data_IF_256791792042
#
_entry.id   IF_256791792042
#
_cell.length_a   1.000
_cell.length_b   1.000
_cell.length_c   1.000
_cell.angle_alpha   90.00
_cell.angle_beta   90.00
_cell.angle_gamma   90.00
#
_symmetry.space_group_name_H-M   'P 1'
#
loop_
_entity.id
_entity.type
_entity.pdbx_description
1 polymer ?
#
# COMPACT_ATOMS: atom_id res chain seq x y z
N UNK A 1 1.98 -16.97 26.11
CA UNK A 1 2.34 -15.88 24.88
C UNK A 1 2.07 -16.18 23.57
N UNK A 2 1.88 -15.58 22.65
CA UNK A 2 2.73 -15.57 21.49
C UNK A 2 3.37 -14.67 20.52
N UNK A 3 3.98 -14.83 19.86
CA UNK A 3 5.21 -14.21 19.36
C UNK A 3 4.64 -13.84 17.37
N UNK A 4 4.59 -12.66 17.31
CA UNK A 4 4.50 -12.41 16.05
C UNK A 4 5.46 -11.39 15.40
N UNK A 5 5.62 -11.62 14.15
CA UNK A 5 6.99 -10.39 13.37
C UNK A 5 6.48 -10.07 12.79
N UNK A 6 6.52 -8.73 11.93
CA UNK A 6 6.21 -8.06 10.94
C UNK A 6 7.83 -7.74 10.45
N UNK A 7 8.05 -8.39 9.23
CA UNK A 7 9.04 -8.18 8.27
C UNK A 7 9.23 -7.16 7.49
N UNK A 8 9.73 -6.43 7.51
CA UNK A 8 9.69 -4.94 6.06
C UNK A 8 10.69 -4.82 5.55
N UNK A 9 10.47 -4.54 4.30
CA UNK A 9 11.49 -4.00 3.21
C UNK A 9 11.92 -2.54 3.69
N UNK A 10 11.27 -1.49 4.65
CA UNK A 10 11.93 -0.84 4.96
C UNK A 10 13.12 -0.33 6.11
N UNK A 11 13.08 0.53 6.06
CA UNK A 11 14.39 1.08 7.38
C UNK A 11 13.86 0.12 8.30
N UNK A 12 15.23 -0.56 9.00
CA UNK A 12 15.59 -0.60 9.96
C UNK A 12 15.51 0.41 11.40
N UNK A 13 15.82 1.52 11.06
CA UNK A 13 15.39 3.05 12.17
C UNK A 13 14.24 2.83 12.93
N UNK A 14 12.90 2.11 11.88
CA UNK A 14 11.65 2.38 12.59
C UNK A 14 11.04 0.88 13.27
N UNK A 15 12.48 0.26 13.14
CA UNK A 15 12.16 -0.86 14.34
C UNK A 15 11.51 -1.03 15.77
N UNK A 16 10.27 -1.86 15.97
CA UNK A 16 9.85 -1.77 17.34
C UNK A 16 9.30 -2.99 18.07
N UNK A 17 9.07 -3.18 19.10
CA UNK A 17 8.56 -4.09 20.12
C UNK A 17 7.85 -3.98 21.48
N UNK A 18 6.44 -4.90 21.73
CA UNK A 18 5.94 -4.59 22.60
C UNK A 18 4.94 -5.58 22.68
N UNK A 19 4.51 -5.91 23.63
CA UNK A 19 3.48 -6.80 24.51
C UNK A 19 2.21 -6.04 24.36
N UNK A 20 1.18 -7.00 23.98
CA UNK A 20 -0.32 -6.33 24.11
C UNK A 20 -1.19 -7.50 24.62
N UNK A 21 -2.58 -6.91 25.08
CA UNK A 21 -3.47 -8.25 24.59
C UNK A 21 -4.16 -7.81 23.75
N UNK A 22 -4.17 -8.76 22.46
CA UNK A 22 -5.11 -8.74 21.30
C UNK A 22 -6.14 -10.05 21.16
N UNK A 23 -7.17 -9.46 20.85
CA UNK A 23 -8.36 -10.08 20.69
C UNK A 23 -8.61 -11.41 21.91
N UNK A 24 -7.95 -11.00 22.96
CA UNK A 24 -7.85 -12.11 24.31
C UNK A 24 -6.91 -12.78 24.15
N UNK A 25 -5.56 -12.73 24.00
CA UNK A 25 -4.77 -13.20 23.52
C UNK A 25 -3.50 -12.19 23.43
N UNK A 26 -2.65 -12.67 24.59
CA UNK A 26 -1.26 -12.12 24.96
C UNK A 26 -0.19 -12.31 23.98
N UNK A 27 0.12 -11.35 23.02
CA UNK A 27 1.30 -11.21 21.77
C UNK A 27 2.71 -10.64 22.39
N UNK A 28 2.94 -11.10 21.91
CA UNK A 28 4.25 -10.03 21.82
C UNK A 28 4.93 -9.94 20.46
N UNK A 29 4.88 -8.30 19.95
CA UNK A 29 5.06 -8.24 18.54
C UNK A 29 6.37 -7.53 18.18
N UNK A 30 6.73 -7.70 17.15
CA UNK A 30 8.01 -7.13 16.62
C UNK A 30 7.96 -6.68 14.83
N UNK A 31 8.60 -5.94 15.19
CA UNK A 31 8.60 -4.19 13.54
C UNK A 31 9.77 -4.93 13.25
N UNK A 32 10.95 -5.58 12.25
CA UNK A 32 11.83 -5.63 11.58
C UNK A 32 11.65 -5.04 10.07
N UNK A 33 12.39 -4.19 10.17
CA UNK A 33 13.49 -3.50 8.85
C UNK A 33 14.27 -3.57 7.97
N UNK A 34 14.19 -4.14 6.88
CA UNK A 34 15.72 -4.70 6.01
C UNK A 34 16.28 -4.19 5.28
N UNK A 35 16.02 -2.73 5.36
CA UNK A 35 16.87 -1.64 4.20
C UNK A 35 17.32 -2.12 2.48
N UNK A 36 15.66 -2.76 1.98
CA UNK A 36 15.34 -3.34 1.20
C UNK A 36 16.39 -4.42 0.64
N UNK A 37 16.74 -4.83 1.49
CA UNK A 37 17.79 -6.28 1.31
C UNK A 37 16.94 -7.30 1.27
N UNK A 38 17.00 -8.00 0.40
CA UNK A 38 16.22 -9.19 0.10
C UNK A 38 17.06 -10.44 0.96
N UNK A 39 18.64 -9.96 0.80
CA UNK A 39 19.17 -11.46 1.46
C UNK A 39 19.11 -11.34 3.34
N UNK A 40 18.42 -10.23 3.55
CA UNK A 40 18.16 -9.88 5.22
C UNK A 40 17.17 -10.37 5.39
N UNK A 41 16.41 -10.63 4.60
CA UNK A 41 14.78 -10.69 4.61
C UNK A 41 14.87 -12.07 4.87
N UNK A 42 15.23 -12.72 3.66
CA UNK A 42 15.50 -14.19 4.02
C UNK A 42 16.00 -15.10 5.07
N UNK A 43 17.06 -13.95 5.93
CA UNK A 43 17.54 -14.30 7.52
C UNK A 43 16.70 -14.11 7.82
N UNK A 44 15.83 -13.25 8.13
CA UNK A 44 15.22 -12.74 9.19
C UNK A 44 14.47 -13.82 9.21
N UNK A 45 13.09 -14.53 8.36
CA UNK A 45 12.66 -14.82 7.98
C UNK A 45 13.08 -16.19 8.57
N UNK A 46 14.16 -16.68 8.41
CA UNK A 46 14.33 -18.40 8.93
C UNK A 46 15.14 -18.35 9.98
N UNK A 47 15.09 -17.30 10.83
CA UNK A 47 15.73 -16.76 11.83
C UNK A 47 14.36 -16.90 12.95
N UNK A 48 13.09 -16.24 12.42
CA UNK A 48 12.27 -16.49 13.41
C UNK A 48 11.06 -17.07 12.95
N UNK A 49 11.34 -18.47 11.72
CA UNK A 49 10.11 -19.48 11.72
C UNK A 49 10.16 -20.08 12.82
N UNK A 50 11.22 -20.72 13.83
CA UNK A 50 11.68 -21.38 14.96
C UNK A 50 10.81 -20.84 16.63
N UNK A 51 10.36 -19.52 16.19
CA UNK A 51 10.12 -18.24 17.63
C UNK A 51 9.23 -17.55 16.76
N UNK A 52 8.44 -17.87 15.84
CA UNK A 52 6.94 -16.36 15.82
C UNK A 52 6.41 -17.77 15.48
N UNK A 53 5.04 -17.01 16.11
CA UNK A 53 3.40 -18.10 15.78
C UNK A 53 2.53 -17.69 14.82
N UNK A 54 3.25 -16.13 13.80
CA UNK A 54 2.64 -15.92 12.50
C UNK A 54 3.75 -14.37 12.17
N UNK A 55 3.66 -14.94 10.78
CA UNK A 55 5.07 -13.89 10.45
C UNK A 55 3.82 -12.96 9.44
N UNK A 56 4.13 -11.44 9.56
CA UNK A 56 3.93 -10.69 8.20
C UNK A 56 4.80 -10.20 7.61
N UNK A 57 4.65 -10.04 6.28
CA UNK A 57 5.71 -9.43 5.21
C UNK A 57 5.15 -8.19 4.20
N UNK A 58 5.96 -7.44 5.41
CA UNK A 58 5.52 -5.97 4.37
C UNK A 58 6.33 -6.25 2.83
N UNK A 59 6.08 -6.06 2.12
CA UNK A 59 6.75 -6.14 0.42
C UNK A 59 6.33 -4.64 0.04
N UNK A 60 7.64 -3.89 0.15
CA UNK A 60 7.48 -2.73 -0.07
C UNK A 60 7.36 -2.69 -1.60
N UNK A 61 6.51 -2.78 -2.14
CA UNK A 61 6.45 -2.05 -3.77
C UNK A 61 7.73 -1.35 -4.25
N UNK A 62 8.73 -1.51 -3.94
CA UNK A 62 9.94 -0.70 -4.85
C UNK A 62 9.60 -0.72 -5.99
N UNK A 63 9.29 0.85 -6.16
CA UNK A 63 9.40 1.26 -7.82
C UNK A 63 8.03 1.16 -8.53
N UNK A 64 7.63 1.66 -9.65
CA UNK A 64 6.76 1.25 -10.70
C UNK A 64 7.32 0.84 -12.07
N UNK A 65 8.82 -0.09 -11.45
CA UNK A 65 9.35 -1.00 -12.71
C UNK A 65 8.87 -2.50 -12.30
N UNK A 66 7.54 -2.83 -13.50
CA UNK A 66 6.81 -3.61 -13.39
C UNK A 66 7.74 -4.72 -13.35
N UNK A 67 7.70 -5.53 -12.55
CA UNK A 67 7.56 -6.46 -11.93
C UNK A 67 6.58 -7.25 -12.91
N UNK A 68 6.22 -8.25 -13.82
CA UNK A 68 5.04 -9.07 -14.17
C UNK A 68 4.63 -9.66 -13.34
N UNK A 69 3.11 -9.13 -13.20
CA UNK A 69 2.61 -9.53 -12.16
C UNK A 69 2.83 -11.08 -11.44
N UNK A 70 3.79 -12.06 -12.22
CA UNK A 70 4.14 -12.83 -12.46
C UNK A 70 5.67 -12.51 -11.29
N UNK A 71 6.36 -11.79 -11.63
CA UNK A 71 7.43 -11.66 -10.76
C UNK A 71 7.27 -10.75 -9.46
N UNK A 72 6.17 -10.40 -9.55
CA UNK A 72 5.64 -9.92 -7.66
C UNK A 72 5.49 -10.93 -7.13
N UNK A 73 4.29 -11.78 -7.45
CA UNK A 73 3.99 -13.08 -7.19
C UNK A 73 4.56 -14.44 -6.95
N UNK A 74 5.95 -14.11 -7.87
CA UNK A 74 6.97 -15.40 -7.94
C UNK A 74 8.36 -14.49 -6.67
N UNK A 75 8.10 -13.05 -6.35
CA UNK A 75 8.95 -12.86 -5.40
C UNK A 75 8.25 -12.97 -3.95
N UNK A 76 6.94 -12.47 -4.49
CA UNK A 76 5.99 -12.42 -2.64
C UNK A 76 5.92 -14.29 -2.83
N UNK A 77 5.97 -15.23 -3.28
CA UNK A 77 5.85 -16.72 -3.40
C UNK A 77 6.94 -17.45 -2.94
N UNK A 78 8.07 -16.53 -3.57
CA UNK A 78 9.65 -17.02 -2.98
C UNK A 78 9.84 -16.82 -1.69
N UNK A 79 9.52 -15.40 -1.25
CA UNK A 79 9.45 -15.05 0.10
C UNK A 79 8.65 -16.25 1.02
N UNK A 80 7.65 -16.20 1.06
CA UNK A 80 6.04 -16.86 1.44
C UNK A 80 6.89 -18.12 1.99
N UNK A 81 7.48 -18.89 1.05
CA UNK A 81 7.80 -20.39 0.53
C UNK A 81 9.45 -20.46 1.42
N UNK A 82 10.13 -19.58 1.81
CA UNK A 82 11.20 -19.54 2.72
C UNK A 82 10.47 -20.36 4.21
N UNK A 83 9.43 -20.06 4.33
CA UNK A 83 8.97 -20.27 5.66
C UNK A 83 7.53 -21.49 5.29
N UNK A 84 8.23 -22.86 6.42
CA UNK A 84 6.89 -23.51 5.82
C UNK A 84 6.10 -24.22 7.36
N UNK A 85 6.96 -23.69 8.35
CA UNK A 85 6.22 -24.06 9.48
C UNK A 85 5.39 -23.02 10.29
N UNK A 86 5.31 -22.21 10.03
CA UNK A 86 4.08 -20.85 10.66
C UNK A 86 3.48 -20.07 9.55
N UNK A 87 2.64 -19.78 9.41
CA UNK A 87 1.63 -18.45 9.02
C UNK A 87 2.47 -18.00 8.66
N UNK A 88 2.11 -17.27 6.95
CA UNK A 88 3.18 -16.36 6.73
C UNK A 88 2.08 -15.88 5.87
N UNK A 89 1.80 -14.11 6.07
CA UNK A 89 0.64 -13.32 5.26
C UNK A 89 1.73 -12.24 4.67
N UNK A 90 1.21 -11.60 3.16
CA UNK A 90 1.40 -9.83 3.25
C UNK A 90 0.58 -9.26 3.65
N UNK A 91 -0.71 -9.65 4.10
CA UNK A 91 -2.09 -8.68 4.56
C UNK A 91 -2.55 -8.34 3.44
N UNK A 92 -2.42 -8.66 1.72
CA UNK A 92 -2.70 -8.08 1.08
C UNK A 92 -4.55 -7.52 0.48
N UNK A 93 -4.97 -8.59 1.30
CA UNK A 93 -6.73 -8.77 1.56
C UNK A 93 -6.73 -7.90 2.59
N UNK A 94 -6.04 -7.67 3.86
CA UNK A 94 -6.54 -6.54 4.96
C UNK A 94 -6.20 -5.47 4.45
N UNK A 95 -5.31 -5.21 3.87
CA UNK A 95 -4.95 -3.71 2.72
C UNK A 95 -6.00 -2.99 2.04
N UNK A 96 -6.47 -3.72 1.30
CA UNK A 96 -7.46 -3.78 0.54
C UNK A 96 -8.54 -3.04 1.17
N UNK A 97 -8.97 -4.05 2.37
CA UNK A 97 -10.26 -3.80 2.92
C UNK A 97 -10.12 -2.53 3.71
N UNK A 98 -8.59 -2.14 4.57
CA UNK A 98 -8.51 -0.95 5.69
C UNK A 98 -8.69 0.30 4.03
N UNK A 99 -8.18 0.37 3.36
CA UNK A 99 -7.56 1.35 2.43
C UNK A 99 -9.16 1.71 1.38
N UNK A 100 -10.40 0.81 1.38
CA UNK A 100 -11.48 0.72 1.09
C UNK A 100 -12.57 1.31 2.01
N UNK A 101 -12.19 0.72 3.77
CA UNK A 101 -12.64 1.16 4.51
C UNK A 101 -12.33 3.17 4.90
N UNK A 102 -11.36 3.30 4.46
CA UNK A 102 -10.83 4.70 5.41
C UNK A 102 -11.67 6.25 3.68
N UNK A 103 -11.74 5.31 2.68
CA UNK A 103 -12.00 6.08 1.73
C UNK A 103 -13.63 6.17 1.99
N UNK A 104 -14.39 4.83 2.49
CA UNK A 104 -16.05 5.26 2.81
C UNK A 104 -15.75 6.01 3.92
N UNK A 105 -14.97 6.12 4.92
CA UNK A 105 -15.12 7.23 6.11
C UNK A 105 -15.12 8.57 6.15
N UNK A 106 -14.28 8.52 5.23
CA UNK A 106 -13.78 9.85 4.53
C UNK A 106 -14.75 10.62 3.67
N UNK A 107 -15.43 9.88 3.06
CA UNK A 107 -16.96 9.93 2.27
C UNK A 107 -17.83 10.08 3.16
N UNK A 108 -17.91 10.07 4.05
CA UNK A 108 -19.44 10.10 4.84
C UNK A 108 -19.06 10.76 6.17
N UNK A 109 -17.52 11.36 6.50
CA UNK A 109 -17.51 12.28 7.46
C UNK A 109 -17.63 13.37 7.23
N UNK A 110 -16.64 13.54 5.78
CA UNK A 110 -16.70 14.85 4.90
C UNK A 110 -17.66 15.30 4.27
N UNK A 111 -18.96 14.50 4.59
CA UNK A 111 -20.06 15.22 3.62
C UNK A 111 -20.01 15.11 2.11
N UNK A 112 -19.57 13.78 1.33
CA UNK A 112 -19.27 13.33 0.38
C UNK A 112 -18.21 13.78 -0.44
N UNK A 113 -17.28 13.75 0.32
CA UNK A 113 -15.92 14.38 0.11
C UNK A 113 -15.42 14.16 -1.55
N UNK A 114 -15.46 12.71 -1.97
CA UNK A 114 -15.16 12.06 -3.14
C UNK A 114 -16.21 12.62 -4.51
N UNK A 115 -17.31 13.28 -4.19
CA UNK A 115 -18.20 13.25 -5.09
C UNK A 115 -18.04 14.17 -6.00
N UNK A 116 -17.23 14.13 -7.11
CA UNK A 116 -17.10 15.08 -8.03
C UNK A 116 -15.57 15.29 -7.99
N UNK A 117 -14.55 14.94 -7.66
CA UNK A 117 -13.14 14.88 -7.23
C UNK A 117 -12.89 14.24 -8.40
N UNK A 118 -11.38 14.83 -8.65
CA UNK A 118 -10.58 14.24 -9.62
C UNK A 118 -9.86 13.50 -9.06
N UNK A 119 -9.64 12.41 -9.27
CA UNK A 119 -8.76 11.47 -9.03
C UNK A 119 -7.88 11.21 -9.79
N UNK A 120 -6.46 10.91 -9.00
CA UNK A 120 -4.89 10.58 -9.70
C UNK A 120 -4.56 9.27 -9.06
N UNK A 121 -4.63 8.14 -9.81
CA UNK A 121 -4.15 6.92 -9.02
C UNK A 121 -2.85 6.75 -9.73
N UNK A 122 -1.58 6.86 -9.13
CA UNK A 122 -0.27 6.24 -9.51
C UNK A 122 -0.22 4.93 -10.11
N UNK A 123 -1.27 4.26 -9.21
CA UNK A 123 -1.10 3.15 -9.56
C UNK A 123 -2.66 2.36 -9.30
N UNK A 124 -2.93 2.56 -10.40
CA UNK A 124 -4.66 1.66 -10.35
C UNK A 124 -4.27 0.16 -9.95
N UNK A 125 -4.10 -0.66 -11.21
CA UNK A 125 -4.03 -1.86 -10.92
C UNK A 125 -3.30 -2.67 -9.56
N UNK A 126 -2.86 -2.06 -8.93
CA UNK A 126 -2.20 -2.27 -7.35
C UNK A 126 -3.02 -2.13 -6.30
N UNK A 127 -4.00 -0.99 -6.92
CA UNK A 127 -5.39 -0.44 -5.89
C UNK A 127 -6.47 -0.69 -6.40
N UNK A 128 -6.59 -1.74 -7.16
CA UNK A 128 -7.88 -2.23 -7.95
C UNK A 128 -9.13 -1.85 -6.98
N UNK A 129 -9.24 -2.43 -6.11
CA UNK A 129 -10.36 -1.75 -4.99
C UNK A 129 -11.03 -1.22 -4.77
N UNK A 130 -9.57 -0.13 -4.18
CA UNK A 130 -9.58 1.05 -4.37
C UNK A 130 -9.98 1.78 -5.08
N UNK A 131 -9.68 1.71 -6.37
CA UNK A 131 -10.01 2.67 -7.88
C UNK A 131 -11.39 2.05 -7.94
N UNK A 132 -12.03 0.81 -7.59
CA UNK A 132 -13.59 1.14 -7.27
C UNK A 132 -14.43 1.41 -6.98
N UNK A 133 -14.13 1.46 -5.19
CA UNK A 133 -14.60 2.26 -4.42
C UNK A 133 -14.34 3.19 -4.35
N UNK A 134 -13.55 4.29 -5.08
CA UNK A 134 -14.05 5.44 -5.12
C UNK A 134 -14.58 6.08 -6.59
N UNK A 135 -14.38 4.99 -7.34
CA UNK A 135 -15.44 5.27 -8.72
C UNK A 135 -16.81 5.19 -8.59
N UNK A 136 -17.47 4.24 -7.57
CA UNK A 136 -18.96 4.37 -6.73
C UNK A 136 -19.24 6.30 -6.93
N UNK A 137 -17.76 6.76 -6.40
CA UNK A 137 -18.43 8.71 -5.85
C UNK A 137 -17.88 9.55 -6.99
N UNK A 138 -17.13 9.39 -7.69
CA UNK A 138 -17.17 10.01 -9.11
C UNK A 138 -16.22 9.32 -10.48
N UNK A 139 -16.32 9.70 -11.66
CA UNK A 139 -16.16 9.25 -12.43
C UNK A 139 -14.79 9.67 -13.03
N UNK A 140 -14.26 10.81 -12.41
CA UNK A 140 -13.46 11.58 -13.17
C UNK A 140 -12.07 11.29 -12.18
N UNK A 141 -11.76 9.89 -13.28
CA UNK A 141 -10.67 9.02 -12.37
C UNK A 141 -9.40 8.87 -13.23
N UNK A 142 -8.48 9.18 -13.22
CA UNK A 142 -6.94 8.56 -13.85
C UNK A 142 -5.97 8.07 -13.39
N UNK A 143 -5.56 7.03 -14.60
CA UNK A 143 -4.61 6.13 -13.60
C UNK A 143 -3.50 6.12 -14.50
N UNK A 144 -2.09 6.17 -13.77
CA UNK A 144 -0.67 6.64 -14.62
C UNK A 144 0.24 5.05 -14.55
N UNK A 145 -1.18 4.11 -14.73
CA UNK A 145 -0.30 2.89 -14.80
C UNK A 145 0.44 2.88 -16.44
N UNK A 146 0.37 3.15 -17.48
CA UNK A 146 0.93 2.97 -18.49
C UNK A 146 1.99 3.50 -18.34
N UNK A 147 1.90 5.28 -17.50
CA UNK A 147 2.83 6.26 -17.33
C UNK A 147 3.81 5.71 -16.86
N UNK A 148 3.61 5.27 -15.78
CA UNK A 148 4.52 4.84 -14.37
C UNK A 148 5.65 3.39 -14.97
N UNK A 149 4.59 2.91 -15.51
CA UNK A 149 4.95 1.19 -15.59
C UNK A 149 5.89 1.06 -16.64
N UNK A 150 5.44 1.29 -18.05
CA UNK A 150 6.08 0.75 -19.14
C UNK A 150 6.66 2.66 -19.60
N UNK A 151 6.26 3.55 -19.06
CA UNK A 151 7.09 5.03 -19.90
C UNK A 151 6.08 5.13 -21.36
N UNK A 152 4.98 4.73 -21.24
CA UNK A 152 4.31 5.30 -22.41
C UNK A 152 3.58 6.46 -21.72
N UNK A 153 3.62 7.31 -22.99
CA UNK A 153 2.83 8.90 -22.35
C UNK A 153 1.24 8.69 -22.37
N UNK A 154 0.58 8.34 -21.58
CA UNK A 154 -0.78 8.10 -21.70
C UNK A 154 -1.13 7.75 -20.17
N UNK A 155 -2.32 8.53 -19.96
CA UNK A 155 -3.46 8.46 -18.52
C UNK A 155 -4.40 7.63 -19.44
N UNK A 156 -4.63 6.55 -18.33
CA UNK A 156 -6.15 5.79 -18.23
C UNK A 156 -7.22 6.61 -17.42
N UNK A 157 -8.64 6.87 -17.94
CA UNK A 157 -9.28 7.61 -17.83
C UNK A 157 -10.69 7.08 -17.41
N UNK A 158 -10.25 5.87 -17.16
CA UNK A 158 -11.92 4.51 -16.69
C UNK A 158 -11.43 3.71 -16.17
N UNK A 159 -11.83 2.79 -15.39
CA UNK A 159 -11.67 1.33 -15.10
C UNK A 159 -11.95 0.69 -16.18
N UNK A 160 -12.27 0.57 -16.95
CA UNK A 160 -12.64 0.05 -17.93
C UNK A 160 -11.51 -0.41 -19.00
N UNK A 161 -10.82 1.16 -19.56
CA UNK A 161 -9.43 0.93 -19.71
C UNK A 161 -8.44 0.59 -19.30
N UNK A 162 -9.03 0.44 -17.51
CA UNK A 162 -7.51 0.40 -16.81
C UNK A 162 -7.72 -1.33 -16.60
N UNK A 163 -8.92 -1.71 -16.82
CA UNK A 163 -9.42 -3.27 -16.89
C UNK A 163 -8.68 -3.69 -18.17
N UNK A 164 -8.84 -3.14 -19.42
CA UNK A 164 -8.25 -3.47 -20.62
C UNK A 164 -7.33 -3.88 -20.03
N UNK A 165 -6.19 -2.61 -20.01
CA UNK A 165 -4.71 -2.63 -19.84
C UNK A 165 -4.74 -3.84 -19.37
N UNK A 166 -4.85 -3.67 -17.62
CA UNK A 166 -4.57 -5.37 -17.20
C UNK A 166 -4.64 -6.24 -17.53
N UNK A 167 -5.60 -7.10 -18.68
CA UNK A 167 -5.75 -7.89 -19.05
C UNK A 167 -4.22 -8.10 -20.51
N UNK A 168 -4.45 -6.77 -20.64
CA UNK A 168 -3.25 -6.47 -21.98
C UNK A 168 -1.73 -6.61 -21.49
N UNK A 169 -1.55 -5.87 -20.61
CA UNK A 169 -0.15 -5.17 -20.35
C UNK A 169 0.71 -6.29 -20.07
N UNK A 170 0.54 -7.66 -19.24
CA UNK A 170 0.90 -8.53 -19.46
C UNK A 170 1.47 -9.38 -20.70
N UNK A 171 0.99 -9.31 -21.65
CA UNK A 171 1.49 -9.76 -23.27
C UNK A 171 2.79 -8.53 -23.36
N UNK A 172 2.42 -7.45 -22.89
CA UNK A 172 3.25 -6.30 -23.56
C UNK A 172 4.68 -6.35 -22.84
N UNK A 173 4.46 -6.57 -21.87
CA UNK A 173 5.74 -6.73 -20.31
C UNK A 173 6.48 -7.47 -20.66
N UNK A 174 5.84 -8.92 -20.87
CA UNK A 174 6.76 -10.00 -21.53
C UNK A 174 7.86 -10.08 -22.82
N UNK A 175 7.28 -8.83 -23.54
CA UNK A 175 7.85 -8.36 -25.03
C UNK A 175 8.61 -6.96 -25.22
N UNK A 176 8.89 -6.26 -23.55
CA UNK A 176 9.04 -5.09 -23.67
C UNK A 176 10.31 -4.90 -23.06
N UNK A 177 11.52 -4.98 -24.12
CA UNK A 177 12.65 -5.14 -24.12
C UNK A 177 13.32 -4.18 -23.01
N UNK A 178 13.74 -3.73 -21.89
CA UNK A 178 14.19 -2.99 -20.99
C UNK A 178 15.41 -2.38 -21.47
N UNK A 179 14.96 -0.85 -21.82
CA UNK A 179 15.66 -0.13 -22.34
C UNK A 179 15.46 0.87 -23.73
N UNK A 180 14.15 0.24 -23.93
CA UNK A 180 13.79 0.69 -25.53
C UNK A 180 12.90 2.10 -25.08
N UNK A 181 11.70 1.96 -23.55
CA UNK A 181 11.43 3.63 -23.64
C UNK A 181 12.21 4.00 -22.32
N UNK A 182 13.52 3.86 -22.35
CA UNK A 182 13.51 4.64 -21.57
C UNK A 182 14.73 6.20 -21.75
N UNK A 183 14.63 6.70 -22.71
CA UNK A 183 15.68 7.93 -23.39
C UNK A 183 14.90 8.99 -22.65
N UNK A 184 16.46 9.93 -22.50
CA UNK A 184 15.62 10.91 -21.82
C UNK A 184 14.79 11.73 -21.82
N UNK A 185 14.17 11.88 -23.38
CA UNK A 185 13.15 13.37 -23.85
C UNK A 185 12.36 12.01 -23.17
N UNK A 186 11.98 11.02 -23.47
CA UNK A 186 10.53 10.28 -23.31
C UNK A 186 10.51 10.46 -21.61
N UNK A 187 11.68 10.19 -20.86
CA UNK A 187 11.38 10.38 -19.22
C UNK A 187 11.06 11.89 -19.10
N UNK A 188 11.55 12.92 -19.57
CA UNK A 188 11.18 14.14 -19.44
C UNK A 188 9.52 14.61 -19.85
N UNK A 189 9.53 13.90 -20.71
CA UNK A 189 8.06 13.65 -21.10
C UNK A 189 7.10 13.62 -20.00
N UNK A 190 7.26 12.17 -19.72
CA UNK A 190 6.52 11.38 -19.02
C UNK A 190 6.23 12.36 -17.52
N UNK A 191 7.40 12.66 -16.96
CA UNK A 191 7.47 13.72 -15.89
C UNK A 191 6.31 14.90 -16.17
N UNK A 192 6.31 15.79 -17.16
CA UNK A 192 6.01 16.93 -17.45
C UNK A 192 4.58 16.19 -17.68
N UNK A 193 3.83 15.28 -18.45
CA UNK A 193 2.42 14.50 -17.58
C UNK A 193 2.32 14.16 -16.89
N UNK A 194 3.10 13.39 -15.79
CA UNK A 194 2.18 13.02 -14.43
C UNK A 194 2.16 14.03 -13.72
N UNK A 195 2.90 15.36 -13.97
CA UNK A 195 2.93 16.59 -12.95
C UNK A 195 1.76 17.38 -13.61
N UNK A 196 1.36 17.48 -14.76
CA UNK A 196 -0.03 18.19 -15.34
C UNK A 196 -0.72 17.46 -15.05
N UNK A 197 -1.30 15.82 -14.54
CA UNK A 197 -1.85 15.19 -14.30
C UNK A 197 -2.36 15.45 -12.50
N UNK A 198 -1.09 15.32 -12.28
CA UNK A 198 -1.38 15.64 -10.16
C UNK A 198 -1.58 17.03 -10.21
N UNK A 199 -1.74 18.22 -11.32
CA UNK A 199 -2.39 19.61 -10.97
C UNK A 199 -3.81 19.91 -11.10
N UNK A 200 -3.73 19.06 -12.43
CA UNK A 200 -5.41 18.37 -12.33
C UNK A 200 -6.11 17.66 -11.63
N UNK A 201 -5.92 17.14 -10.39
CA UNK A 201 -6.26 16.16 -9.95
C UNK A 201 -6.50 16.94 -8.53
N UNK A 202 -7.55 16.85 -7.69
CA UNK A 202 -7.83 17.04 -6.20
C UNK A 202 -7.31 15.98 -5.26
N UNK A 203 -7.44 15.15 -5.76
CA UNK A 203 -6.99 13.65 -4.59
C UNK A 203 -6.15 13.03 -5.73
N UNK A 204 -4.48 12.57 -4.82
CA UNK A 204 -3.69 11.45 -5.07
C UNK A 204 -3.67 10.21 -4.54
N UNK A 205 -3.90 9.32 -4.83
CA UNK A 205 -3.42 8.00 -4.49
C UNK A 205 -2.05 7.56 -4.96
N UNK A 206 -1.73 6.98 -4.40
CA UNK A 206 -0.40 6.75 -4.24
C UNK A 206 0.78 6.63 -3.36
N UNK A 207 1.62 5.52 -3.26
CA UNK A 207 2.39 5.18 -2.20
C UNK A 207 3.27 6.80 -2.08
N UNK A 208 3.63 7.00 -0.27
CA UNK A 208 3.88 8.37 0.51
C UNK A 208 5.38 8.64 -0.53
N UNK A 209 6.18 7.29 -0.44
CA UNK A 209 7.34 7.50 -0.45
C UNK A 209 7.43 8.04 -2.23
N UNK A 210 6.57 7.89 -3.01
CA UNK A 210 6.81 8.46 -4.25
C UNK A 210 6.39 10.03 -4.84
N UNK A 211 5.65 10.65 -3.76
CA UNK A 211 5.22 12.03 -3.50
C UNK A 211 6.72 12.50 -2.52
N UNK A 212 7.99 12.16 -2.41
CA UNK A 212 8.97 12.71 -2.43
C UNK A 212 9.54 13.26 -3.34
N UNK A 213 9.61 13.08 -5.04
CA UNK A 213 10.05 13.45 -6.03
C UNK A 213 9.16 14.68 -6.64
N UNK A 214 7.92 14.88 -5.60
CA UNK A 214 7.13 15.87 -5.72
C UNK A 214 7.54 17.14 -5.39
N UNK A 215 7.23 19.02 -5.92
CA UNK A 215 7.54 20.02 -5.24
C UNK A 215 6.49 20.29 -4.13
N UNK A 216 6.54 21.28 -3.66
CA UNK A 216 5.14 22.01 -2.96
C UNK A 216 4.06 22.77 -4.19
N UNK A 217 4.83 23.67 -5.12
CA UNK A 217 3.80 23.35 -6.46
C UNK A 217 2.92 22.16 -6.95
N UNK A 218 3.46 21.09 -7.05
CA UNK A 218 3.00 20.03 -7.16
C UNK A 218 2.01 19.38 -6.57
N UNK A 219 2.02 19.32 -5.05
CA UNK A 219 0.82 18.96 -4.08
C UNK A 219 0.44 20.12 -2.86
N UNK A 220 0.21 21.07 -3.50
CA UNK A 220 -0.36 22.29 -2.89
C UNK A 220 -1.68 22.35 -2.74
N UNK A 221 -2.38 22.16 -1.73
CA UNK A 221 -3.37 21.92 -1.37
C UNK A 221 -5.09 20.23 -2.21
N UNK A 222 -3.66 19.51 -2.08
CA UNK A 222 -4.26 18.39 -2.53
C UNK A 222 -4.36 17.23 -0.66
N UNK A 223 -5.28 15.82 -1.49
CA UNK A 223 -5.48 15.12 -0.80
C UNK A 223 -4.52 14.13 -1.08
N UNK A 224 -4.18 13.45 -0.64
CA UNK A 224 -3.25 12.38 -0.34
C UNK A 224 -3.76 10.95 0.23
N UNK A 225 -4.40 9.94 -0.93
CA UNK A 225 -4.37 8.90 -0.05
C UNK A 225 -3.08 7.38 -0.30
N UNK A 226 -3.22 6.91 0.78
CA UNK A 226 -1.60 6.04 0.91
C UNK A 226 -2.06 5.32 2.26
N UNK A 227 -1.12 4.62 2.77
CA UNK A 227 -0.90 3.83 3.74
C UNK A 227 0.36 4.20 4.40
N UNK A 228 0.70 3.82 5.72
CA UNK A 228 1.53 3.44 6.45
C UNK A 228 2.69 4.92 6.91
N UNK A 229 1.65 5.61 7.21
CA UNK A 229 2.42 7.56 7.31
C UNK A 229 2.97 7.76 8.70
N UNK A 230 4.49 7.66 8.98
CA UNK A 230 4.73 8.26 10.09
C UNK A 230 4.40 9.57 10.18
N UNK A 231 4.98 10.12 11.21
CA UNK A 231 4.77 11.77 11.80
C UNK A 231 5.60 12.49 11.13
N UNK A 232 6.81 11.79 10.85
CA UNK A 232 8.54 13.11 9.72
C UNK A 232 7.28 13.08 8.50
N UNK A 233 7.08 11.61 7.79
CA UNK A 233 6.23 11.69 6.76
C UNK A 233 5.31 12.55 6.38
N UNK A 234 4.47 12.65 7.37
CA UNK A 234 3.51 13.73 7.39
C UNK A 234 3.78 15.16 7.29
N UNK A 235 4.78 15.16 8.57
CA UNK A 235 5.65 16.77 8.50
C UNK A 235 6.19 17.39 6.84
N UNK A 236 6.87 16.38 6.39
CA UNK A 236 7.71 16.44 4.76
C UNK A 236 6.27 16.73 3.95
N UNK A 237 5.02 16.21 4.12
CA UNK A 237 4.17 16.19 3.17
C UNK A 237 3.03 17.71 3.37
N UNK A 238 3.37 18.00 4.80
CA UNK A 238 2.90 19.28 4.87
C UNK A 238 3.44 20.87 4.39
N UNK A 239 5.06 20.46 4.58
CA UNK A 239 5.64 21.57 3.90
C UNK A 239 5.70 21.32 2.53
N UNK A 240 5.24 20.13 2.16
CA UNK A 240 4.84 20.38 0.13
C UNK A 240 2.86 21.01 -0.06
N UNK A 241 2.37 21.06 1.03
CA UNK A 241 1.68 22.35 1.04
C UNK A 241 0.21 20.49 0.88
N UNK A 242 0.57 19.88 0.84
CA UNK A 242 -1.18 18.96 1.11
C UNK A 242 -1.47 18.92 2.18
N UNK A 243 -2.89 19.49 1.86
CA UNK A 243 -3.91 19.75 2.48
C UNK A 243 -4.58 18.39 3.68
N UNK A 244 -4.32 17.16 3.34
CA UNK A 244 -5.18 16.49 4.16
C UNK A 244 -4.44 14.74 3.63
N UNK A 245 -4.23 14.24 4.83
CA UNK A 245 -3.86 12.68 4.08
C UNK A 245 -4.92 11.63 4.68
N UNK A 246 -5.14 10.77 3.95
CA UNK A 246 -6.02 9.38 4.21
C UNK A 246 -5.41 8.11 4.44
N UNK A 247 -5.09 8.04 5.70
CA UNK A 247 -4.24 6.92 5.83
C UNK A 247 -4.90 5.44 6.14
N UNK A 248 -4.89 4.85 5.26
CA UNK A 248 -5.37 3.57 5.45
C UNK A 248 -4.88 3.05 6.67
N UNK A 249 -3.79 3.04 7.03
CA UNK A 249 -3.06 2.23 8.08
C UNK A 249 -3.76 2.32 9.43
N UNK A 250 -4.11 1.45 10.47
CA UNK A 250 -4.48 1.89 11.71
C UNK A 250 -3.13 2.28 12.59
N UNK A 251 -3.60 3.46 13.34
CA UNK A 251 -2.90 3.48 14.66
C UNK A 251 -2.81 2.67 15.84
N UNK A 252 -2.58 1.97 15.94
CA UNK A 252 -2.83 0.70 17.51
C UNK A 252 -1.52 0.71 17.91
N UNK A 253 -1.19 0.81 19.91
CA UNK A 253 -0.34 0.39 20.60
C UNK A 253 0.63 1.07 20.03
N UNK A 254 0.31 2.56 20.68
CA UNK A 254 1.21 3.73 19.62
C UNK A 254 1.97 3.45 18.48
N UNK A 255 1.39 2.72 17.98
CA UNK A 255 2.20 2.21 16.52
C UNK A 255 1.53 2.61 15.47
N UNK A 256 1.99 2.92 14.12
CA UNK A 256 1.18 3.01 12.82
C UNK A 256 1.62 1.39 12.54
N UNK A 257 0.44 0.65 12.47
CA UNK A 257 0.79 -0.99 12.21
C UNK A 257 0.40 -1.16 10.87
N UNK A 258 1.44 -1.80 10.09
CA UNK A 258 1.23 -2.21 8.72
C UNK A 258 -0.04 -3.39 8.87
N UNK A 259 -0.31 -3.33 7.17
CA UNK A 259 -1.81 -4.28 7.23
C UNK A 259 -0.85 -5.61 7.38
N UNK A 260 0.25 -6.21 7.03
CA UNK A 260 0.96 -7.43 6.71
C UNK A 260 1.29 -8.03 8.84
N UNK A 261 1.83 -6.49 9.12
CA UNK A 261 1.59 -7.15 10.85
C UNK A 261 0.30 -7.35 11.76
N UNK A 262 -0.73 -6.23 11.30
CA UNK A 262 -1.78 -6.51 11.66
C UNK A 262 -2.55 -8.02 11.55
N UNK A 263 -2.30 -7.93 9.64
CA UNK A 263 -2.90 -9.60 9.74
C UNK A 263 -2.31 -10.83 10.34
N UNK A 264 -0.56 -10.88 10.45
CA UNK A 264 -0.25 -11.69 10.96
C UNK A 264 -0.78 -11.70 12.92
N UNK A 265 -0.71 -10.42 13.41
CA UNK A 265 -1.33 -10.60 14.72
C UNK A 265 -2.79 -11.03 14.90
N UNK A 266 -4.08 -11.09 13.95
CA UNK A 266 -4.93 -11.75 13.73
C UNK A 266 -5.04 -13.20 13.48
N UNK A 267 -4.20 -13.27 12.83
CA UNK A 267 -3.83 -14.83 12.20
C UNK A 267 -3.55 -15.47 14.11
N UNK A 268 -2.47 -15.09 14.33
CA UNK A 268 -1.75 -15.56 15.88
C UNK A 268 -3.18 -15.13 16.97
N UNK A 269 -3.78 -14.56 16.97
CA UNK A 269 -4.72 -14.42 17.98
C UNK A 269 -5.96 -15.45 17.68
N UNK A 270 -6.36 -15.65 16.70
CA UNK A 270 -7.76 -16.07 16.07
C UNK A 270 -6.81 -17.75 15.25
N UNK A 271 -5.95 -18.25 15.75
CA UNK A 271 -5.57 -19.24 14.90
C UNK A 271 -6.31 -20.25 13.84
N UNK A 272 -6.46 -18.80 13.17
CA UNK A 272 -7.55 -19.19 11.51
C UNK A 272 -5.72 -19.45 10.45
N UNK A 273 -6.24 -20.17 9.18
CA UNK A 273 -5.02 -20.14 8.27
C UNK A 273 -5.22 -18.53 7.36
N UNK A 274 -4.12 -17.99 6.75
CA UNK A 274 -4.03 -17.17 6.02
C UNK A 274 -5.04 -17.55 4.58
N UNK A 275 -5.96 -16.72 4.50
CA UNK A 275 -6.47 -17.00 3.42
C UNK A 275 -8.19 -17.37 3.72
N UNK A 276 -7.88 -17.90 4.94
CA UNK A 276 -9.84 -18.27 5.45
C UNK A 276 -9.96 -17.26 6.52
N UNK A 277 -9.67 -16.32 6.44
CA UNK A 277 -10.47 -14.93 7.23
C UNK A 277 -10.99 -14.16 6.37
N UNK A 278 -12.64 -14.28 6.14
CA UNK A 278 -13.32 -13.32 5.37
C UNK A 278 -13.60 -12.45 5.40
N UNK A 279 -14.00 -11.55 4.53
CA UNK A 279 -14.00 -9.97 4.23
C UNK A 279 -14.99 -9.29 5.82
N UNK A 280 -15.98 -9.91 5.87
CA UNK A 280 -16.67 -9.86 7.04
C UNK A 280 -16.09 -10.19 8.57
N UNK A 281 -15.36 -11.08 8.60
CA UNK A 281 -14.29 -11.35 9.58
C UNK A 281 -13.61 -10.16 9.63
N UNK A 282 -13.12 -10.07 8.86
CA UNK A 282 -11.69 -8.62 9.05
C UNK A 282 -12.59 -7.31 9.85
N UNK A 283 -13.96 -6.95 9.01
CA UNK A 283 -14.84 -5.46 9.23
C UNK A 283 -14.64 -5.97 11.16
N UNK A 284 -15.47 -6.90 11.23
CA UNK A 284 -15.87 -7.35 13.11
C UNK A 284 -14.69 -7.22 13.55
N UNK A 285 -13.64 -7.93 13.00
CA UNK A 285 -12.10 -7.54 13.95
C UNK A 285 -11.86 -6.52 13.85
N UNK A 286 -11.44 -5.44 12.95
CA UNK A 286 -11.18 -4.19 13.11
C UNK A 286 -12.28 -3.01 14.14
N UNK A 287 -13.54 -3.52 13.68
CA UNK A 287 -14.64 -2.43 14.68
C UNK A 287 -14.01 -3.32 16.20
N UNK A 288 -14.00 -4.29 16.71
CA UNK A 288 -13.55 -4.82 18.25
C UNK A 288 -12.22 -4.28 18.23
N UNK A 289 -11.26 -3.81 17.76
CA UNK A 289 -9.85 -3.01 17.89
C UNK A 289 -9.89 -1.68 17.72
N UNK A 290 -11.60 -0.92 17.35
CA UNK A 290 -12.13 0.46 17.35
C UNK A 290 -10.20 0.86 16.55
N UNK A 291 -10.31 0.45 15.22
CA UNK A 291 -8.73 0.83 14.26
C UNK A 291 -9.27 1.47 13.49
N UNK A 292 -9.89 2.64 13.46
CA UNK A 292 -10.26 3.45 12.57
C UNK A 292 -9.06 3.61 11.67
N UNK A 293 -9.78 4.24 10.44
CA UNK A 293 -8.72 5.00 9.36
C UNK A 293 -8.76 5.96 10.18
N UNK A 294 -7.25 6.87 9.68
CA UNK A 294 -7.04 8.04 10.09
C UNK A 294 -6.92 8.98 9.15
N UNK A 295 -7.61 10.22 8.97
CA UNK A 295 -7.50 11.70 8.36
C UNK A 295 -6.64 12.09 9.66
N UNK A 296 -5.34 13.12 8.50
CA UNK A 296 -4.61 13.33 9.32
C UNK A 296 -4.29 15.10 8.31
N UNK A 297 -4.20 16.06 8.65
CA UNK A 297 -3.77 17.51 8.32
C UNK A 297 -2.60 17.64 9.17
N UNK A 298 -1.55 17.98 8.03
CA UNK A 298 0.13 18.51 7.88
C UNK A 298 0.26 19.40 9.03
#
# INVERSE_FOLDING_TARGET
MKTVVGISLGSGEHNFEFDTDFLGQRLKVWRLGTDASATKTVKLLKAWERHADAIGIAVVKDKYALPSRRDIDRDVTQLTDVVTRVPVTTGARLADILQEWAVRHVQNSLGSYFTNANVLFFSGMSNLKLAQTIYEYTQNVSFADPLLQLGIPKLLTSLDALRLYSAGAHHVLDWALPGVLASDPVKEWNRFLLRKAIHGATVVVAPVQDLDNFDREDLDGKTVVTSTVSDERLARLGEKGVAMVVDGSPFLFDHVIAPSLLDAMIIAATGKRPGKILDDDYLELLARLEAEPRIRYP
#
